data_IF_405778526021
#
_entry.id   IF_405778526021
#
_cell.length_a   1.000
_cell.length_b   1.000
_cell.length_c   1.000
_cell.angle_alpha   90.00
_cell.angle_beta   90.00
_cell.angle_gamma   90.00
#
_symmetry.space_group_name_H-M   'P 1'
#
loop_
_entity.id
_entity.type
_entity.pdbx_description
1 polymer ?
#
# COMPACT_ATOMS: atom_id res chain seq x y z
N UNK A 1 -1.98 -23.72 -16.59
CA UNK A 1 -2.13 -24.39 -15.50
C UNK A 1 -1.65 -23.67 -14.44
N UNK A 2 -2.82 -23.68 -13.25
CA UNK A 2 -2.24 -22.85 -11.60
C UNK A 2 -1.93 -23.76 -10.92
N UNK A 3 -0.35 -23.96 -10.65
CA UNK A 3 -0.45 -24.89 -9.02
C UNK A 3 -0.80 -24.02 -7.95
N UNK A 4 -2.01 -24.71 -7.26
CA UNK A 4 -2.78 -24.18 -6.10
C UNK A 4 -1.05 -24.07 -4.60
N UNK A 5 -1.79 -22.94 -4.01
CA UNK A 5 -0.43 -22.86 -3.50
C UNK A 5 1.15 -22.37 -3.14
N UNK A 6 1.64 -22.47 -4.32
CA UNK A 6 2.75 -22.24 -5.21
C UNK A 6 3.48 -21.24 -4.51
N UNK A 7 2.24 -19.95 -5.02
CA UNK A 7 2.73 -18.41 -4.46
C UNK A 7 2.53 -18.39 -3.00
N UNK A 8 1.97 -18.91 -2.58
CA UNK A 8 1.83 -18.99 -0.70
C UNK A 8 2.97 -19.73 0.18
N UNK A 9 3.75 -20.52 -0.82
CA UNK A 9 4.42 -21.17 -0.54
C UNK A 9 5.94 -20.09 -0.58
N UNK A 10 5.85 -19.55 -1.62
CA UNK A 10 6.88 -18.74 -2.03
C UNK A 10 7.02 -17.95 -1.48
N UNK A 11 5.95 -16.66 -1.10
CA UNK A 11 6.00 -15.50 0.09
C UNK A 11 6.23 -16.17 1.36
N UNK A 12 5.85 -17.40 1.74
CA UNK A 12 6.14 -17.76 2.94
C UNK A 12 8.00 -18.70 2.92
N UNK A 13 8.93 -18.80 2.09
CA UNK A 13 10.17 -19.40 2.14
C UNK A 13 10.93 -17.55 1.73
N UNK A 14 10.24 -16.55 0.96
CA UNK A 14 10.87 -15.28 1.05
C UNK A 14 10.76 -14.88 2.71
N UNK A 15 9.52 -14.81 3.07
CA UNK A 15 9.35 -14.70 4.43
C UNK A 15 10.75 -14.85 5.85
N UNK A 16 10.55 -15.83 5.71
CA UNK A 16 12.36 -16.96 6.03
C UNK A 16 13.26 -16.42 5.92
N UNK A 17 13.54 -16.34 4.67
CA UNK A 17 14.86 -15.75 4.20
C UNK A 17 15.53 -14.55 4.63
N UNK A 18 14.17 -13.35 4.43
CA UNK A 18 14.00 -11.99 4.97
C UNK A 18 14.51 -12.22 6.25
N UNK A 19 13.74 -12.97 7.49
CA UNK A 19 14.00 -12.95 8.59
C UNK A 19 15.45 -13.63 8.90
N UNK A 20 15.96 -13.88 7.92
CA UNK A 20 16.96 -15.33 8.80
C UNK A 20 16.82 -16.51 8.84
N UNK A 21 17.44 -17.31 8.74
CA UNK A 21 17.58 -18.95 9.00
C UNK A 21 18.20 -19.04 10.49
N UNK A 22 17.56 -19.72 11.20
CA UNK A 22 18.50 -20.28 12.42
C UNK A 22 18.99 -22.01 12.11
N UNK A 23 20.68 -21.64 12.82
CA UNK A 23 21.27 -22.94 12.22
C UNK A 23 20.75 -23.94 12.18
N UNK A 24 19.94 -24.60 13.29
CA UNK A 24 19.39 -26.19 13.18
C UNK A 24 18.20 -25.98 11.71
N UNK A 25 17.44 -24.86 11.38
CA UNK A 25 16.46 -24.82 10.39
C UNK A 25 16.80 -24.67 9.01
N UNK A 26 18.17 -24.83 8.78
CA UNK A 26 19.47 -24.44 7.42
C UNK A 26 19.00 -26.12 6.56
N UNK A 27 18.93 -26.99 7.31
CA UNK A 27 19.42 -28.43 6.27
C UNK A 27 17.38 -28.65 6.26
N UNK A 28 16.97 -28.39 7.19
CA UNK A 28 15.55 -28.62 6.83
C UNK A 28 14.98 -27.58 5.82
N UNK A 29 15.18 -26.15 5.85
CA UNK A 29 14.90 -25.62 4.92
C UNK A 29 15.44 -25.54 3.44
N UNK A 30 16.52 -26.09 3.52
CA UNK A 30 16.94 -26.78 1.92
C UNK A 30 16.53 -27.67 1.77
N UNK A 31 16.56 -28.75 2.30
CA UNK A 31 15.57 -30.19 1.87
C UNK A 31 13.92 -29.78 1.55
N UNK A 32 13.00 -28.76 2.11
CA UNK A 32 12.12 -27.72 1.98
C UNK A 32 11.88 -27.98 0.18
N UNK A 33 12.74 -26.73 0.32
CA UNK A 33 12.81 -25.92 -1.01
C UNK A 33 13.12 -27.12 -2.07
N UNK A 34 14.29 -27.83 -1.96
CA UNK A 34 14.64 -29.09 -3.65
C UNK A 34 13.55 -29.36 -3.34
N UNK A 35 12.48 -30.22 -2.28
CA UNK A 35 11.12 -30.59 -2.53
C UNK A 35 9.82 -30.02 -2.90
N UNK A 36 9.85 -28.89 -3.11
CA UNK A 36 8.63 -27.67 -3.68
C UNK A 36 9.45 -27.68 -5.26
N UNK A 37 10.69 -27.78 -5.28
CA UNK A 37 10.68 -27.34 -6.79
C UNK A 37 10.96 -28.47 -7.67
N UNK A 38 10.99 -29.84 -6.94
CA UNK A 38 11.05 -30.98 -7.75
C UNK A 38 9.38 -31.76 -7.61
N UNK A 39 8.64 -31.26 -6.82
CA UNK A 39 6.97 -31.29 -6.96
C UNK A 39 6.85 -31.00 -7.72
N UNK A 40 6.88 -29.38 -8.10
CA UNK A 40 6.34 -28.60 -9.39
C UNK A 40 6.67 -28.79 -10.96
N UNK A 41 8.24 -29.18 -10.84
CA UNK A 41 8.55 -29.81 -12.33
C UNK A 41 7.76 -31.09 -12.41
N UNK A 42 7.70 -32.43 -11.27
CA UNK A 42 6.99 -33.48 -11.65
C UNK A 42 5.16 -33.04 -12.10
N UNK A 43 4.39 -31.90 -11.28
CA UNK A 43 2.93 -31.33 -11.73
C UNK A 43 3.14 -30.82 -13.22
N UNK A 44 3.99 -30.13 -13.43
CA UNK A 44 4.70 -29.61 -14.93
C UNK A 44 4.36 -30.96 -15.79
N UNK A 45 5.55 -31.98 -15.74
CA UNK A 45 5.95 -32.92 -16.26
C UNK A 45 4.06 -33.91 -16.71
N UNK A 46 3.79 -34.53 -15.62
CA UNK A 46 2.20 -34.63 -15.76
C UNK A 46 1.25 -34.23 -16.11
N UNK A 47 1.39 -32.85 -16.94
CA UNK A 47 0.48 -32.20 -17.46
C UNK A 47 1.23 -31.80 -18.67
N UNK A 48 2.53 -32.16 -19.14
CA UNK A 48 3.07 -31.66 -20.52
C UNK A 48 3.05 -30.45 -20.57
N UNK A 49 3.12 -29.12 -19.37
CA UNK A 49 3.52 -28.18 -19.32
C UNK A 49 5.02 -27.50 -19.18
N UNK A 50 5.71 -26.92 -19.80
CA UNK A 50 7.01 -26.73 -19.14
C UNK A 50 6.62 -25.52 -17.81
N UNK A 51 7.48 -25.77 -17.51
CA UNK A 51 7.85 -24.72 -16.01
C UNK A 51 7.76 -22.81 -16.84
N UNK A 52 8.18 -22.93 -17.52
CA UNK A 52 8.52 -21.73 -18.39
C UNK A 52 6.87 -21.54 -18.93
N UNK A 53 5.84 -22.47 -18.92
CA UNK A 53 4.50 -22.13 -19.18
C UNK A 53 3.51 -21.95 -18.88
N UNK A 54 4.30 -21.85 -17.06
CA UNK A 54 3.34 -21.50 -15.84
C UNK A 54 2.52 -20.38 -16.15
N UNK A 55 1.78 -20.25 -15.47
CA UNK A 55 0.97 -18.49 -15.48
C UNK A 55 2.09 -17.77 -14.69
N UNK A 56 2.86 -16.43 -14.93
CA UNK A 56 3.40 -15.58 -14.19
C UNK A 56 3.97 -15.83 -13.08
N UNK A 57 2.51 -15.61 -11.47
CA UNK A 57 2.97 -15.71 -10.39
C UNK A 57 3.56 -17.49 -9.96
N UNK A 58 3.14 -17.76 -10.65
CA UNK A 58 3.54 -19.39 -10.38
C UNK A 58 5.25 -19.68 -11.07
N UNK A 59 5.00 -19.17 -12.01
CA UNK A 59 6.31 -18.98 -12.88
C UNK A 59 7.53 -18.36 -12.31
N UNK A 60 7.04 -16.91 -11.90
CA UNK A 60 8.28 -16.26 -10.72
C UNK A 60 8.32 -16.89 -9.97
N UNK A 61 7.58 -17.66 -9.04
CA UNK A 61 7.98 -18.59 -7.68
C UNK A 61 8.78 -19.61 -8.20
N UNK A 62 8.49 -20.23 -8.94
CA UNK A 62 9.59 -21.92 -9.46
C UNK A 62 10.78 -20.63 -9.76
N UNK A 63 11.20 -19.84 -10.44
CA UNK A 63 12.33 -19.32 -11.13
C UNK A 63 12.84 -19.03 -9.89
N UNK A 64 12.67 -18.09 -9.11
CA UNK A 64 13.10 -17.68 -7.51
C UNK A 64 13.46 -19.00 -6.78
N UNK A 65 12.98 -19.80 -6.25
CA UNK A 65 13.35 -21.14 -5.70
C UNK A 65 14.28 -21.74 -6.53
N UNK A 66 14.46 -21.93 -7.71
CA UNK A 66 15.37 -22.71 -8.29
C UNK A 66 16.89 -21.58 -8.44
N UNK A 67 17.07 -20.59 -8.38
CA UNK A 67 18.06 -19.40 -8.57
C UNK A 67 18.18 -19.72 -7.09
N UNK A 68 17.55 -19.86 -5.95
CA UNK A 68 17.79 -19.32 -4.95
C UNK A 68 19.19 -20.45 -4.53
N UNK A 69 20.04 -19.34 -3.96
CA UNK A 69 21.45 -20.16 -3.48
C UNK A 69 21.38 -20.30 -2.45
N UNK A 70 21.40 -21.84 -2.62
CA UNK A 70 21.20 -22.69 -0.49
C UNK A 70 22.54 -22.70 -0.52
N UNK A 71 23.74 -22.35 -0.78
CA UNK A 71 24.60 -22.97 0.05
C UNK A 71 25.28 -21.43 0.44
N UNK A 72 25.01 -20.45 0.01
CA UNK A 72 25.06 -19.26 1.04
C UNK A 72 23.96 -18.34 1.77
N UNK A 73 23.15 -19.34 2.04
CA UNK A 73 21.55 -19.05 3.18
C UNK A 73 21.87 -18.18 4.16
N UNK A 74 20.97 -16.85 4.21
CA UNK A 74 21.30 -16.00 5.26
C UNK A 74 21.19 -16.81 7.03
N UNK A 75 22.39 -17.56 7.47
CA UNK A 75 21.88 -17.88 8.75
C UNK A 75 21.78 -16.66 10.12
N UNK A 76 21.07 -16.87 10.86
CA UNK A 76 21.04 -15.57 12.08
C UNK A 76 22.31 -16.10 12.74
N UNK A 77 23.51 -15.41 13.10
CA UNK A 77 24.09 -15.38 14.35
C UNK A 77 23.98 -15.60 15.35
N UNK A 78 24.56 -16.54 16.24
CA UNK A 78 24.31 -16.11 17.75
C UNK A 78 24.37 -14.90 18.00
N UNK A 79 22.94 -14.30 18.71
CA UNK A 79 23.35 -13.13 18.89
C UNK A 79 22.30 -12.35 18.63
N UNK A 80 21.99 -12.54 16.76
CA UNK A 80 20.95 -11.81 16.25
C UNK A 80 19.34 -12.04 16.47
N UNK A 81 18.63 -10.91 17.09
CA UNK A 81 17.20 -11.16 17.20
C UNK A 81 16.52 -12.25 15.84
N UNK A 82 15.88 -13.54 15.67
CA UNK A 82 15.11 -13.92 14.52
C UNK A 82 13.69 -13.18 13.76
N UNK A 83 13.85 -12.70 12.56
CA UNK A 83 13.15 -11.37 12.22
C UNK A 83 11.78 -11.97 11.67
N UNK A 84 11.36 -12.53 11.99
CA UNK A 84 9.71 -12.56 11.71
C UNK A 84 8.77 -13.58 12.99
N UNK A 85 8.61 -11.91 14.05
CA UNK A 85 8.17 -12.20 15.58
C UNK A 85 6.60 -12.96 14.84
N UNK A 86 6.11 -13.86 15.62
CA UNK A 86 4.79 -14.36 16.07
C UNK A 86 3.97 -13.49 15.67
N UNK A 87 2.75 -12.97 14.71
CA UNK A 87 2.08 -11.92 15.43
C UNK A 87 1.25 -12.33 16.43
N UNK A 88 0.71 -11.02 17.27
CA UNK A 88 0.24 -11.37 18.34
C UNK A 88 -1.05 -9.89 18.58
N UNK A 89 -1.70 -10.44 19.59
CA UNK A 89 -3.65 -9.92 19.83
C UNK A 89 -3.37 -8.59 20.40
N UNK A 90 -3.18 -7.44 20.37
CA UNK A 90 -4.30 -6.50 21.60
C UNK A 90 -5.85 -6.50 21.92
N UNK A 91 -6.19 -6.78 22.24
CA UNK A 91 -7.80 -6.57 23.22
C UNK A 91 -8.32 -5.16 22.78
N UNK A 92 -8.86 -4.95 22.25
CA UNK A 92 -10.32 -3.62 22.26
C UNK A 92 -9.21 -3.05 21.34
N UNK A 93 -8.22 -2.89 20.37
CA UNK A 93 -8.01 -1.99 19.05
C UNK A 93 -9.17 -1.75 18.08
N UNK A 94 -9.82 -2.99 17.65
CA UNK A 94 -10.84 -2.33 16.94
C UNK A 94 -11.94 -1.87 17.51
N UNK A 95 -12.59 -1.93 18.68
CA UNK A 95 -13.11 -0.93 19.17
C UNK A 95 -13.01 0.26 19.53
N UNK A 96 -11.64 0.47 19.77
CA UNK A 96 -11.25 2.23 19.53
C UNK A 96 -11.22 2.92 18.46
N UNK A 97 -10.98 2.22 17.26
CA UNK A 97 -11.11 2.49 15.79
C UNK A 97 -12.56 2.85 15.50
N UNK A 98 -13.24 2.07 15.90
CA UNK A 98 -14.94 2.15 15.74
C UNK A 98 -15.21 3.70 16.61
N UNK A 99 -14.69 3.80 17.82
CA UNK A 99 -14.79 4.89 18.80
C UNK A 99 -14.58 6.37 17.87
N UNK A 100 -13.12 6.16 17.31
CA UNK A 100 -12.79 7.28 16.70
C UNK A 100 -13.52 7.91 15.58
N UNK A 101 -13.86 6.90 14.86
CA UNK A 101 -14.92 6.91 13.32
C UNK A 101 -16.18 7.45 13.53
N UNK A 102 -16.70 7.12 14.53
CA UNK A 102 -17.65 7.09 15.14
C UNK A 102 -18.18 8.93 15.29
N UNK A 103 -17.15 9.42 16.43
CA UNK A 103 -16.47 10.66 16.93
C UNK A 103 -16.20 11.67 15.78
N UNK A 104 -15.74 11.25 15.09
CA UNK A 104 -15.22 12.16 13.24
C UNK A 104 -16.33 12.71 12.91
N UNK A 105 -17.19 11.67 12.65
CA UNK A 105 -18.66 11.71 12.08
C UNK A 105 -19.26 13.07 12.57
N UNK A 106 -19.65 12.87 14.04
CA UNK A 106 -20.55 13.13 14.83
C UNK A 106 -19.79 14.72 14.99
N UNK A 107 -18.66 15.12 15.10
CA UNK A 107 -17.92 16.69 15.24
C UNK A 107 -17.10 16.84 14.58
N UNK A 108 -17.19 16.03 13.19
CA UNK A 108 -16.34 17.04 11.76
C UNK A 108 -16.25 18.58 11.67
N UNK A 109 -17.69 18.82 12.00
CA UNK A 109 -18.13 20.37 11.86
C UNK A 109 -17.26 21.26 12.45
N UNK A 110 -17.63 20.70 14.29
CA UNK A 110 -17.40 21.45 15.25
C UNK A 110 -15.56 21.70 15.24
N UNK A 111 -15.04 20.37 14.42
CA UNK A 111 -13.17 20.01 14.27
C UNK A 111 -12.56 20.81 13.03
N UNK A 112 -13.74 20.98 12.31
CA UNK A 112 -12.76 22.24 11.18
C UNK A 112 -13.20 23.59 11.36
N UNK A 113 -13.93 23.94 12.44
CA UNK A 113 -13.75 25.48 12.59
C UNK A 113 -12.92 25.82 14.17
N UNK A 114 -12.93 24.56 15.35
CA UNK A 114 -11.65 24.62 16.23
C UNK A 114 -10.60 23.98 16.65
N UNK A 115 -9.20 25.31 16.18
CA UNK A 115 -8.18 24.30 16.15
C UNK A 115 -7.83 23.72 18.19
N UNK A 116 -8.55 24.41 18.84
CA UNK A 116 -8.56 23.68 20.16
C UNK A 116 -8.98 22.61 20.67
N UNK A 117 -10.20 22.23 19.79
CA UNK A 117 -10.90 20.83 19.70
C UNK A 117 -10.09 20.24 18.82
N UNK A 118 -9.41 20.18 17.64
CA UNK A 118 -8.90 19.13 17.00
C UNK A 118 -7.22 19.04 17.77
N UNK A 119 -6.77 19.95 18.26
CA UNK A 119 -5.61 19.27 19.38
C UNK A 119 -5.76 18.55 20.48
N UNK A 120 -6.84 18.85 20.94
CA UNK A 120 -7.39 17.73 21.56
C UNK A 120 -7.92 16.32 21.84
N UNK A 121 -8.14 16.19 20.24
CA UNK A 121 -8.36 14.82 19.48
C UNK A 121 -7.11 14.08 19.33
N UNK A 122 -6.27 15.50 18.25
CA UNK A 122 -4.77 14.96 18.23
C UNK A 122 -3.91 14.49 19.36
N UNK A 123 -4.44 14.94 20.60
CA UNK A 123 -3.74 14.24 21.43
C UNK A 123 -3.95 13.21 21.99
N UNK A 124 -5.51 12.73 22.03
CA UNK A 124 -6.06 11.45 22.08
C UNK A 124 -5.73 10.24 21.10
N UNK A 125 -5.54 10.50 20.13
CA UNK A 125 -4.93 9.64 18.68
C UNK A 125 -3.80 9.44 19.58
N UNK A 126 -3.11 10.81 19.47
CA UNK A 126 -1.49 10.24 19.87
C UNK A 126 -1.44 9.45 21.22
N UNK A 127 -2.16 9.72 22.05
CA UNK A 127 -1.99 8.68 23.55
C UNK A 127 -2.30 7.29 23.13
N UNK A 128 -3.35 7.17 22.32
CA UNK A 128 -3.69 5.21 22.11
C UNK A 128 -2.47 4.71 21.02
N UNK A 129 -2.45 5.34 20.52
CA UNK A 129 -1.63 5.22 19.18
C UNK A 129 0.04 4.85 19.94
N UNK A 130 0.42 5.67 21.01
CA UNK A 130 1.62 5.71 21.61
C UNK A 130 1.10 4.28 22.83
N UNK A 131 0.27 4.07 23.50
CA UNK A 131 0.44 3.20 23.96
C UNK A 131 0.11 1.96 23.48
N UNK A 132 -0.32 1.84 22.36
CA UNK A 132 0.10 0.38 21.23
C UNK A 132 1.53 0.05 20.59
N UNK A 133 2.08 1.13 20.72
CA UNK A 133 4.12 1.42 20.41
C UNK A 133 4.37 0.78 21.60
N UNK A 134 4.19 1.17 22.58
CA UNK A 134 4.69 0.53 24.26
C UNK A 134 4.09 -0.26 24.58
N UNK A 135 2.97 -1.20 24.30
CA UNK A 135 2.45 -2.46 24.25
C UNK A 135 3.18 -3.22 23.11
N UNK A 136 3.65 -2.72 22.31
CA UNK A 136 4.55 -3.94 21.03
C UNK A 136 5.62 -4.11 21.63
N UNK A 137 6.19 -2.73 22.10
CA UNK A 137 8.12 -2.56 22.41
C UNK A 137 8.15 -3.42 23.97
N UNK A 138 7.22 -3.63 24.93
CA UNK A 138 7.23 -4.70 25.85
C UNK A 138 7.13 -5.66 25.61
N UNK A 139 6.63 -6.46 24.13
CA UNK A 139 7.15 -7.65 24.07
C UNK A 139 8.43 -7.87 22.80
N UNK A 140 9.01 -6.92 22.95
CA UNK A 140 10.64 -6.68 21.95
C UNK A 140 9.99 -6.82 20.22
N UNK A 141 8.76 -6.47 20.29
CA UNK A 141 7.66 -6.42 18.88
C UNK A 141 7.25 -4.92 18.28
N UNK A 142 7.20 -4.70 17.30
CA UNK A 142 6.95 -3.68 16.48
C UNK A 142 5.58 -3.83 16.15
N UNK A 143 4.94 -2.64 15.75
CA UNK A 143 3.43 -2.57 14.87
C UNK A 143 3.37 -3.49 13.86
N UNK A 144 4.29 -3.65 13.05
CA UNK A 144 4.26 -4.65 11.93
C UNK A 144 4.02 -6.06 12.46
N UNK A 145 4.34 -6.65 14.03
CA UNK A 145 3.96 -8.14 14.15
C UNK A 145 2.34 -7.86 14.99
N UNK A 146 1.31 -6.47 15.21
CA UNK A 146 0.14 -6.73 15.26
C UNK A 146 -0.85 -7.44 14.35
N UNK A 147 -1.60 -8.52 14.58
CA UNK A 147 -2.88 -9.07 13.78
C UNK A 147 -3.48 -7.86 12.97
N UNK A 148 -3.65 -8.65 11.41
CA UNK A 148 -4.12 -7.25 10.45
C UNK A 148 -4.99 -6.53 11.00
N UNK A 149 -6.16 -7.11 11.27
CA UNK A 149 -7.22 -6.14 12.01
C UNK A 149 -6.68 -4.64 13.10
N UNK A 150 -6.11 -5.16 13.91
CA UNK A 150 -5.43 -4.26 14.92
C UNK A 150 -4.05 -3.35 14.25
N UNK A 151 -3.59 -3.93 13.17
CA UNK A 151 -2.70 -3.33 12.69
C UNK A 151 -3.07 -2.23 11.87
N UNK A 152 -4.38 -2.31 11.67
CA UNK A 152 -4.67 -1.45 10.42
C UNK A 152 -5.46 -0.55 11.06
N UNK A 153 -6.13 -0.28 12.24
CA UNK A 153 -6.25 0.58 12.99
C UNK A 153 -5.27 1.18 13.24
N UNK A 154 -4.27 0.21 14.33
CA UNK A 154 -2.93 1.13 14.21
C UNK A 154 -2.18 2.03 13.21
N UNK A 155 -2.61 1.85 12.07
CA UNK A 155 -2.02 2.42 10.76
C UNK A 155 -3.14 3.76 10.84
N UNK A 156 -4.07 3.41 10.94
CA UNK A 156 -5.02 4.61 10.28
C UNK A 156 -5.04 5.70 11.57
N UNK A 157 -4.53 5.12 12.65
CA UNK A 157 -4.95 6.23 13.93
C UNK A 157 -3.45 7.01 13.69
N UNK A 158 -2.51 6.06 13.69
CA UNK A 158 -1.35 7.02 13.25
C UNK A 158 -1.04 8.10 11.84
N UNK A 159 -1.69 7.71 11.00
CA UNK A 159 -1.95 8.59 9.93
C UNK A 159 -2.56 9.83 10.45
N UNK A 160 -3.70 10.01 11.01
CA UNK A 160 -4.82 10.96 11.46
C UNK A 160 -3.97 11.70 12.51
N UNK A 161 -2.63 10.97 13.41
CA UNK A 161 -1.96 12.00 14.41
C UNK A 161 -1.29 13.05 13.65
N UNK A 162 -1.60 12.93 11.88
CA UNK A 162 -0.77 14.48 11.59
C UNK A 162 -1.55 15.06 10.89
N UNK A 163 -1.51 16.48 11.60
CA UNK A 163 -2.33 17.91 11.47
C UNK A 163 -2.84 17.97 10.29
N UNK A 164 -1.90 17.64 9.12
CA UNK A 164 -2.80 17.82 7.28
C UNK A 164 -3.26 16.36 7.38
N UNK A 165 -2.98 15.34 7.79
CA UNK A 165 -3.88 13.88 7.53
C UNK A 165 -5.36 14.41 8.22
N UNK A 166 -5.62 14.64 9.51
CA UNK A 166 -6.89 14.73 9.73
C UNK A 166 -7.65 16.06 9.12
N UNK A 167 -6.83 17.38 8.70
CA UNK A 167 -7.67 18.12 8.35
C UNK A 167 -8.19 17.60 6.84
N UNK A 168 -7.39 16.55 6.23
CA UNK A 168 -8.11 16.50 4.72
C UNK A 168 -8.99 15.15 4.85
N UNK A 169 -9.19 14.42 6.23
CA UNK A 169 -10.26 13.96 6.54
C UNK A 169 -11.09 14.06 6.91
N UNK A 170 -11.20 15.29 7.09
CA UNK A 170 -12.66 15.90 7.98
C UNK A 170 -13.00 16.80 6.96
N UNK A 171 -12.17 17.22 6.29
CA UNK A 171 -12.70 17.60 4.47
C UNK A 171 -13.02 17.07 3.66
N UNK A 172 -12.71 15.57 3.47
CA UNK A 172 -13.68 14.78 2.86
C UNK A 172 -14.71 14.46 3.46
N UNK A 173 -15.04 13.69 5.11
CA UNK A 173 -16.23 13.79 5.90
C UNK A 173 -17.32 15.18 5.27
N UNK A 174 -16.66 16.13 5.40
CA UNK A 174 -17.07 17.54 4.88
C UNK A 174 -17.86 17.38 3.65
N UNK A 175 -17.11 16.72 2.51
CA UNK A 175 -17.43 16.43 1.11
C UNK A 175 -18.86 15.89 0.81
N UNK A 176 -18.38 14.30 1.44
CA UNK A 176 -19.78 13.60 1.93
C UNK A 176 -21.28 14.48 2.01
N UNK A 177 -20.96 14.84 3.70
CA UNK A 177 -21.88 15.05 4.37
C UNK A 177 -22.44 16.54 3.27
N UNK A 178 -22.32 16.91 2.45
CA UNK A 178 -22.53 18.36 1.61
C UNK A 178 -23.33 17.86 0.24
N UNK A 179 -22.71 16.40 0.01
CA UNK A 179 -23.60 15.31 -1.04
C UNK A 179 -24.86 14.92 -0.05
N UNK A 180 -24.83 14.36 0.73
CA UNK A 180 -26.08 13.94 1.87
C UNK A 180 -26.70 14.88 1.86
N UNK A 181 -26.84 16.13 2.09
CA UNK A 181 -27.45 17.54 2.20
C UNK A 181 -28.45 17.50 0.83
N UNK A 182 -27.56 17.90 0.38
CA UNK A 182 -27.94 18.54 -1.68
C UNK A 182 -29.04 17.15 -2.15
N UNK A 183 -29.04 16.32 -1.66
CA UNK A 183 -29.43 14.83 -2.44
C UNK A 183 -31.06 15.14 -2.05
N UNK A 184 -31.35 15.79 -0.59
CA UNK A 184 -32.71 16.04 -0.16
C UNK A 184 -33.34 14.29 0.29
N UNK A 185 -32.49 13.39 0.81
CA UNK A 185 -32.55 11.83 0.48
C UNK A 185 -33.46 11.58 1.79
N UNK A 186 -34.48 11.21 1.34
CA UNK A 186 -35.94 11.09 1.98
C UNK A 186 -35.44 9.43 2.77
N UNK A 187 -34.55 9.62 3.60
CA UNK A 187 -34.15 8.45 4.34
C UNK A 187 -34.84 8.49 5.56
N UNK A 188 -35.71 7.09 5.36
CA UNK A 188 -36.35 6.87 6.92
C UNK A 188 -35.71 7.06 8.26
N UNK A 189 -34.29 6.57 8.26
CA UNK A 189 -33.03 6.67 9.04
C UNK A 189 -31.86 7.17 8.82
N UNK A 190 -31.65 8.59 9.48
CA UNK A 190 -30.00 9.04 9.69
C UNK A 190 -29.09 7.87 8.90
N UNK A 191 -28.24 8.12 8.28
CA UNK A 191 -26.80 7.86 7.57
C UNK A 191 -26.04 8.25 7.83
N UNK A 192 -25.23 7.27 8.52
CA UNK A 192 -23.54 7.84 9.37
C UNK A 192 -22.55 7.48 8.51
N UNK A 193 -21.20 8.05 8.13
CA UNK A 193 -20.47 7.93 7.19
C UNK A 193 -19.28 7.63 7.90
N UNK A 194 -18.55 6.43 7.72
CA UNK A 194 -17.13 6.30 8.66
C UNK A 194 -16.27 6.40 7.48
N UNK A 195 -15.39 6.79 7.08
CA UNK A 195 -14.08 6.92 6.26
C UNK A 195 -13.10 6.09 7.16
N UNK A 196 -12.62 5.13 7.24
CA UNK A 196 -11.51 4.93 7.79
C UNK A 196 -10.79 3.60 6.44
N UNK A 197 -9.64 2.82 7.33
CA UNK A 197 -8.61 1.66 6.99
C UNK A 197 -9.25 0.70 6.80
N UNK A 198 -9.94 -0.26 5.90
CA UNK A 198 -9.93 -1.30 5.58
C UNK A 198 -9.91 -2.00 4.41
N UNK A 199 -10.18 -3.49 4.45
CA UNK A 199 -9.66 -4.01 2.61
C UNK A 199 -10.79 -3.76 1.94
N UNK A 200 -12.01 -3.34 2.47
CA UNK A 200 -13.41 -3.19 1.44
C UNK A 200 -13.53 -1.72 0.69
N UNK A 201 -13.71 -1.41 -0.21
CA UNK A 201 -13.65 -0.18 -1.13
C UNK A 201 -15.03 0.26 -0.28
N UNK A 202 -15.86 -0.13 0.07
CA UNK A 202 -17.15 -0.20 0.99
C UNK A 202 -17.92 -1.07 1.55
N UNK A 203 -18.56 -0.58 2.60
CA UNK A 203 -19.68 -1.75 3.32
C UNK A 203 -20.82 -0.80 3.74
N UNK A 204 -22.09 -0.93 3.62
CA UNK A 204 -23.34 -0.76 4.13
C UNK A 204 -23.48 -1.58 5.49
N UNK A 205 -23.93 -1.47 6.74
CA UNK A 205 -24.68 -2.35 7.49
C UNK A 205 -26.08 -1.24 8.00
N UNK A 206 -27.14 -1.95 8.22
CA UNK A 206 -28.27 -1.67 8.65
C UNK A 206 -28.52 -1.60 10.21
N UNK A 207 -28.71 -0.47 10.63
CA UNK A 207 -28.97 -0.76 12.55
C UNK A 207 -30.96 -0.34 12.37
N UNK A 208 -31.55 -0.72 13.67
CA UNK A 208 -32.57 -0.55 13.97
C UNK A 208 -32.98 1.15 13.78
N UNK A 209 -31.97 2.51 14.11
CA UNK A 209 -32.64 4.12 14.21
C UNK A 209 -31.48 4.45 13.34
N UNK A 210 -30.16 3.65 12.59
CA UNK A 210 -29.23 4.43 11.36
C UNK A 210 -29.02 3.58 10.39
N UNK A 211 -28.56 3.87 9.44
CA UNK A 211 -27.83 3.29 8.05
C UNK A 211 -26.61 3.65 8.57
N UNK A 212 -25.24 2.87 8.37
CA UNK A 212 -24.10 2.80 8.62
C UNK A 212 -23.06 2.66 7.27
N UNK A 213 -22.86 3.64 6.73
CA UNK A 213 -22.19 3.05 5.31
C UNK A 213 -20.34 3.80 5.71
N UNK A 214 -20.20 2.55 6.03
CA UNK A 214 -18.01 2.47 6.04
C UNK A 214 -17.48 2.44 4.64
N UNK A 215 -16.85 3.79 4.63
CA UNK A 215 -15.71 3.83 3.29
C UNK A 215 -14.50 3.77 3.76
N UNK A 216 -13.69 2.53 2.07
CA UNK A 216 -12.21 3.17 2.75
C UNK A 216 -11.38 4.90 2.75
N UNK A 217 -10.46 4.71 3.43
CA UNK A 217 -9.74 5.82 3.59
C UNK A 217 -9.38 6.25 2.54
N UNK A 218 -8.98 5.35 1.28
CA UNK A 218 -8.66 5.98 0.11
C UNK A 218 -9.49 6.62 -1.03
N UNK A 219 -10.61 6.49 -0.33
CA UNK A 219 -11.25 7.69 -0.74
C UNK A 219 -11.11 9.18 -0.34
N UNK A 220 -10.04 9.56 0.43
CA UNK A 220 -9.85 10.97 0.93
C UNK A 220 -9.73 12.11 -0.24
N UNK A 221 -8.90 11.73 -1.28
CA UNK A 221 -8.86 12.19 -2.56
C UNK A 221 -9.78 12.46 -3.22
N UNK A 222 -10.52 11.86 -3.10
CA UNK A 222 -12.12 11.78 -4.32
C UNK A 222 -12.78 13.03 -4.34
N UNK A 223 -13.51 13.47 -5.37
CA UNK A 223 -14.26 14.19 -6.08
C UNK A 223 -15.62 14.68 -5.41
N UNK A 224 -16.29 15.17 -5.76
CA UNK A 224 -17.83 15.29 -5.35
C UNK A 224 -18.18 14.57 -5.92
N UNK A 225 -18.31 14.28 -7.82
CA UNK A 225 -19.00 13.12 -8.22
C UNK A 225 -18.59 11.82 -8.04
N UNK A 226 -17.51 11.46 -7.63
CA UNK A 226 -17.37 10.10 -6.66
C UNK A 226 -17.89 10.09 -5.72
N UNK A 227 -18.06 11.27 -4.46
CA UNK A 227 -18.86 11.05 -3.32
C UNK A 227 -20.16 11.28 -3.46
N UNK A 228 -20.90 11.75 -5.17
CA UNK A 228 -21.83 11.76 -5.58
C UNK A 228 -22.51 10.08 -5.60
N UNK A 229 -21.57 9.36 -6.55
CA UNK A 229 -21.60 8.18 -6.83
C UNK A 229 -21.85 7.24 -5.87
N UNK A 230 -21.22 7.38 -4.80
CA UNK A 230 -20.81 6.24 -3.24
C UNK A 230 -22.15 6.42 -2.42
N UNK A 231 -22.95 7.87 -2.72
CA UNK A 231 -24.01 8.16 -1.77
C UNK A 231 -25.37 7.15 -2.31
N UNK A 232 -25.00 8.25 -3.97
CA UNK A 232 -26.42 7.30 -4.69
C UNK A 232 -26.03 5.83 -4.05
N UNK A 233 -24.88 5.19 -4.12
CA UNK A 233 -24.71 3.31 -4.32
C UNK A 233 -25.18 3.19 -3.18
N UNK A 234 -25.37 3.86 -2.05
CA UNK A 234 -25.87 3.18 -0.55
C UNK A 234 -26.86 3.55 -0.42
N UNK A 235 -27.84 4.62 -0.98
CA UNK A 235 -29.31 5.34 -0.82
C UNK A 235 -30.34 4.53 -1.69
N UNK A 236 -29.49 4.48 -3.18
CA UNK A 236 -30.70 3.89 -4.24
C UNK A 236 -30.42 2.51 -4.62
N UNK A 237 -29.64 1.91 -3.97
CA UNK A 237 -29.27 0.47 -4.84
C UNK A 237 -28.42 0.28 -5.95
N UNK A 238 -28.52 -0.58 -6.77
CA UNK A 238 -27.63 -0.76 -7.60
C UNK A 238 -27.84 0.57 -8.89
N UNK A 239 -26.54 1.09 -8.81
CA UNK A 239 -26.63 1.99 -10.77
C UNK A 239 -25.43 1.85 -11.34
N UNK A 240 -25.39 1.46 -12.07
CA UNK A 240 -24.04 0.99 -13.19
C UNK A 240 -23.13 1.89 -13.00
N UNK A 241 -23.50 3.11 -13.34
CA UNK A 241 -22.82 4.42 -13.81
C UNK A 241 -21.94 4.71 -12.43
N UNK A 242 -22.79 5.00 -11.26
CA UNK A 242 -22.03 4.88 -9.55
C UNK A 242 -21.27 4.57 -9.83
N UNK A 243 -21.35 3.09 -9.90
CA UNK A 243 -20.29 1.85 -9.66
C UNK A 243 -19.30 1.67 -10.36
N UNK A 244 -19.33 2.08 -11.58
CA UNK A 244 -18.03 2.47 -12.64
C UNK A 244 -17.40 3.59 -11.72
N UNK A 245 -17.84 4.96 -11.49
CA UNK A 245 -16.92 5.42 -11.12
C UNK A 245 -16.44 5.36 -9.95
N UNK A 246 -16.76 4.66 -9.01
CA UNK A 246 -16.19 4.25 -7.72
C UNK A 246 -15.00 3.36 -8.04
N UNK A 247 -15.10 2.25 -8.55
CA UNK A 247 -14.58 1.07 -9.44
C UNK A 247 -13.75 1.95 -10.13
N UNK A 248 -13.66 3.18 -11.28
CA UNK A 248 -12.56 3.64 -11.41
C UNK A 248 -11.90 4.49 -10.68
N UNK A 249 -12.06 5.27 -9.76
CA UNK A 249 -11.04 5.98 -8.20
C UNK A 249 -10.44 4.65 -7.76
N UNK A 250 -11.17 3.72 -6.71
CA UNK A 250 -10.85 2.56 -6.72
C UNK A 250 -9.59 1.96 -7.03
N UNK A 251 -9.43 1.97 -8.35
CA UNK A 251 -8.27 1.56 -9.12
C UNK A 251 -7.37 2.30 -9.52
N UNK A 252 -7.16 3.77 -9.12
CA UNK A 252 -6.76 5.95 -9.32
C UNK A 252 -4.93 5.16 -8.56
N UNK A 253 -4.23 5.93 -8.61
CA UNK A 253 -2.75 6.16 -7.81
C UNK A 253 -3.85 6.83 -6.76
N UNK A 254 -4.36 7.88 -6.88
CA UNK A 254 -4.77 8.87 -5.77
C UNK A 254 -5.38 7.66 -4.49
N UNK A 255 -6.27 6.66 -4.66
CA UNK A 255 -6.59 6.04 -4.10
C UNK A 255 -5.58 4.76 -3.08
N UNK A 256 -4.86 4.48 -4.41
CA UNK A 256 -3.78 3.64 -3.97
C UNK A 256 -2.35 4.06 -2.44
N UNK A 257 -2.54 5.25 -2.94
CA UNK A 257 -1.10 6.21 -2.44
C UNK A 257 -1.76 6.28 -1.02
N UNK A 258 -3.15 6.55 -0.84
CA UNK A 258 -3.97 6.91 0.41
C UNK A 258 -3.01 5.72 1.18
N UNK A 259 -3.42 4.54 1.05
CA UNK A 259 -3.84 3.59 1.54
C UNK A 259 -2.10 2.77 1.51
N UNK A 260 -1.38 3.16 0.52
CA UNK A 260 0.39 2.76 0.55
C UNK A 260 0.60 3.34 2.04
N UNK A 261 0.36 4.90 2.06
CA UNK A 261 0.89 5.54 2.87
C UNK A 261 -0.07 5.29 4.35
N UNK A 262 -0.71 4.65 4.70
CA UNK A 262 -1.29 4.33 5.95
C UNK A 262 -0.71 2.48 6.29
N UNK A 263 -0.57 1.41 5.35
CA UNK A 263 0.23 0.58 5.75
C UNK A 263 2.00 0.55 5.69
N UNK A 264 2.25 2.00 5.48
CA UNK A 264 3.50 2.07 5.83
C UNK A 264 3.98 2.76 6.62
N UNK A 265 3.05 3.02 7.85
CA UNK A 265 3.30 3.48 8.84
C UNK A 265 3.45 2.22 10.01
N UNK A 266 3.02 1.26 9.66
CA UNK A 266 3.33 -0.04 10.58
C UNK A 266 4.97 -0.47 10.57
N UNK A 267 5.38 -0.32 9.23
CA UNK A 267 6.80 -1.00 8.81
C UNK A 267 7.97 -0.46 9.70
N UNK A 268 8.80 -1.27 10.39
CA UNK A 268 9.78 -1.06 10.83
C UNK A 268 11.03 0.07 10.25
N UNK A 269 11.20 1.11 10.64
CA UNK A 269 12.02 2.08 10.22
C UNK A 269 13.57 1.65 10.42
N UNK A 270 13.73 0.65 9.88
CA UNK A 270 15.14 0.07 9.33
C UNK A 270 15.87 0.63 8.90
N UNK A 271 16.84 2.00 9.28
CA UNK A 271 17.82 2.78 8.27
C UNK A 271 18.75 2.31 7.08
N UNK A 272 18.81 0.96 6.70
CA UNK A 272 20.12 1.11 5.99
C UNK A 272 19.38 1.74 4.61
N UNK A 273 20.20 2.53 3.84
CA UNK A 273 20.14 2.79 2.64
C UNK A 273 20.62 1.90 1.53
N UNK A 274 21.94 0.77 2.05
CA UNK A 274 22.05 -0.02 1.30
C UNK A 274 21.55 -1.05 1.55
N UNK A 275 21.45 -1.17 0.03
CA UNK A 275 20.89 -2.49 -0.64
C UNK A 275 21.88 -3.49 -1.00
N UNK A 276 21.70 -4.53 -1.53
CA UNK A 276 22.14 -5.73 -2.18
C UNK A 276 23.03 -4.99 -3.56
N UNK A 277 22.53 -4.39 -4.08
CA UNK A 277 22.43 -4.28 -5.70
C UNK A 277 22.88 -2.88 -5.69
N UNK A 278 21.85 -1.80 -4.85
CA UNK A 278 22.26 -0.43 -5.13
C UNK A 278 22.22 0.58 -3.94
N UNK A 279 22.65 1.66 -3.97
CA UNK A 279 22.62 2.64 -3.03
C UNK A 279 21.74 3.72 -2.95
N UNK A 280 20.93 3.59 -2.18
CA UNK A 280 19.72 4.76 -1.95
C UNK A 280 20.95 6.07 -1.73
N UNK A 281 21.44 6.12 -1.08
CA UNK A 281 22.82 7.46 -1.02
C UNK A 281 23.13 8.09 -2.40
N UNK A 282 23.66 7.00 -3.53
CA UNK A 282 24.27 7.28 -4.30
C UNK A 282 23.11 7.73 -5.58
N UNK A 283 22.03 7.12 -5.22
CA UNK A 283 20.94 7.65 -6.08
C UNK A 283 20.35 9.12 -5.77
N UNK A 284 20.26 9.42 -4.40
CA UNK A 284 19.63 10.60 -3.88
C UNK A 284 21.13 11.70 -4.31
N UNK A 285 22.58 11.49 -4.45
CA UNK A 285 23.48 12.30 -4.24
C UNK A 285 23.08 12.68 -6.26
N UNK A 286 22.85 11.58 -6.89
CA UNK A 286 23.03 11.89 -8.55
C UNK A 286 21.61 12.57 -8.80
N UNK A 287 20.75 12.13 -8.07
CA UNK A 287 19.09 12.69 -8.86
C UNK A 287 19.02 14.35 -7.81
N UNK A 288 19.80 14.13 -6.87
CA UNK A 288 19.94 16.06 -5.89
C UNK A 288 21.18 16.71 -6.99
N UNK A 289 21.83 16.72 -7.38
CA UNK A 289 22.52 16.94 -8.24
C UNK A 289 22.04 17.71 -9.67
N UNK A 290 21.72 16.53 -10.04
CA UNK A 290 21.13 16.89 -11.28
C UNK A 290 19.69 17.89 -11.70
N UNK A 291 18.65 17.54 -10.68
CA UNK A 291 17.43 17.95 -10.81
C UNK A 291 16.95 19.02 -9.77
N UNK A 292 17.59 18.76 -9.26
CA UNK A 292 17.69 19.84 -8.12
C UNK A 292 18.92 20.65 -7.32
N UNK A 293 19.95 20.98 -8.20
CA UNK A 293 21.22 22.00 -8.21
C UNK A 293 21.40 21.04 -6.72
N UNK A 294 21.48 20.29 -6.14
CA UNK A 294 22.28 20.10 -4.87
C UNK A 294 21.56 20.50 -3.98
N UNK A 295 20.27 21.16 -4.08
CA UNK A 295 19.81 21.72 -2.68
C UNK A 295 18.64 21.32 -2.32
N UNK A 296 18.51 19.92 -2.73
CA UNK A 296 16.98 18.77 -1.91
C UNK A 296 17.58 18.56 -0.33
N UNK A 297 17.18 18.57 0.04
CA UNK A 297 17.38 18.44 1.81
C UNK A 297 16.93 16.95 2.08
N UNK A 298 18.23 15.88 2.42
CA UNK A 298 17.93 14.74 2.26
C UNK A 298 17.15 14.04 3.26
N UNK A 299 16.27 13.63 2.79
CA UNK A 299 15.21 12.78 3.49
C UNK A 299 15.85 11.48 4.23
N UNK A 300 15.17 10.58 4.90
CA UNK A 300 15.59 9.34 5.53
C UNK A 300 15.44 8.52 4.54
N UNK A 301 16.47 7.38 3.89
CA UNK A 301 15.92 7.00 2.80
C UNK A 301 16.00 5.37 3.53
N UNK A 302 14.98 4.98 2.84
CA UNK A 302 14.81 3.34 3.15
C UNK A 302 14.47 2.52 2.30
N UNK A 303 15.06 1.02 2.30
CA UNK A 303 14.53 -0.22 1.15
C UNK A 303 13.13 -0.53 2.21
N UNK A 304 11.53 -0.40 1.84
CA UNK A 304 10.61 -0.91 2.45
C UNK A 304 11.05 -2.62 2.25
N UNK A 305 10.15 -3.39 3.31
CA UNK A 305 10.72 -4.91 2.74
C UNK A 305 9.30 -5.49 2.81
N UNK A 306 8.54 -4.77 2.20
CA UNK A 306 7.00 -5.15 1.46
C UNK A 306 6.90 -5.31 -0.08
N UNK A 307 7.35 -6.44 -0.84
CA UNK A 307 7.10 -6.17 -1.79
C UNK A 307 5.81 -5.54 -2.70
N UNK A 308 5.47 -4.76 -2.69
CA UNK A 308 4.47 -4.32 -3.82
C UNK A 308 4.60 -4.36 -5.00
N UNK A 309 3.21 -4.52 -5.80
CA UNK A 309 3.35 -5.38 -6.93
C UNK A 309 3.43 -4.35 -8.09
N UNK A 310 2.97 -3.01 -7.57
CA UNK A 310 2.60 -2.01 -8.37
C UNK A 310 3.25 -0.48 -8.49
N UNK A 311 4.28 -0.73 -6.99
CA UNK A 311 4.22 0.84 -6.38
C UNK A 311 6.22 0.48 -5.94
N UNK A 312 6.83 1.31 -6.67
CA UNK A 312 8.14 1.32 -6.37
C UNK A 312 8.68 2.15 -5.54
N UNK A 313 7.97 3.42 -4.79
CA UNK A 313 8.62 4.45 -4.03
C UNK A 313 7.32 4.97 -3.46
N UNK A 314 7.79 5.76 -2.28
CA UNK A 314 6.53 6.00 -1.42
C UNK A 314 7.55 7.39 -0.71
N UNK A 315 7.10 8.56 -1.17
CA UNK A 315 7.20 9.67 0.26
C UNK A 315 6.58 9.74 1.34
N UNK A 316 6.96 9.79 2.37
CA UNK A 316 6.44 10.06 3.79
C UNK A 316 6.42 11.40 4.25
N UNK A 317 5.76 12.39 4.30
CA UNK A 317 6.06 13.76 4.56
C UNK A 317 5.90 13.90 6.30
N UNK A 318 5.28 12.94 6.88
CA UNK A 318 5.23 13.22 8.26
C UNK A 318 6.35 12.97 8.66
N UNK A 319 7.09 11.85 8.85
CA UNK A 319 8.51 11.63 8.53
C UNK A 319 9.82 12.01 8.03
N UNK A 320 9.46 12.91 7.24
CA UNK A 320 10.80 12.96 5.90
C UNK A 320 11.48 11.88 5.70
N UNK A 321 10.77 10.83 5.09
CA UNK A 321 10.89 9.82 4.66
C UNK A 321 10.92 8.94 3.50
N UNK A 322 11.62 9.03 2.85
CA UNK A 322 11.55 8.16 1.37
C UNK A 322 11.91 6.85 1.20
N UNK A 323 10.82 5.89 0.99
CA UNK A 323 10.44 4.45 0.97
C UNK A 323 10.87 3.79 -0.53
N UNK A 324 12.04 3.02 -0.85
CA UNK A 324 11.97 2.49 -2.39
C UNK A 324 11.70 1.01 -1.98
N UNK A 325 11.01 0.74 -3.26
CA UNK A 325 10.71 -0.48 -3.04
C UNK A 325 11.85 -1.50 -3.15
N UNK A 326 12.24 -3.15 -2.19
CA UNK A 326 12.92 -3.98 -2.28
C UNK A 326 13.15 -4.79 -3.80
N UNK A 327 12.02 -4.72 -4.30
CA UNK A 327 12.16 -5.03 -6.11
C UNK A 327 13.00 -4.61 -6.69
N UNK A 328 13.87 -3.39 -6.59
CA UNK A 328 14.25 -2.72 -7.26
C UNK A 328 15.82 -2.96 -7.03
N UNK A 329 16.21 -3.30 -5.67
CA UNK A 329 17.36 -3.99 -5.15
C UNK A 329 17.95 -5.09 -6.04
N UNK A 330 17.94 -5.35 -6.83
CA UNK A 330 18.74 -6.26 -8.26
C UNK A 330 19.33 -5.94 -8.93
N UNK A 331 20.31 -7.40 -9.43
CA UNK A 331 21.71 -6.86 -10.20
C UNK A 331 21.15 -6.59 -11.95
N UNK A 332 20.01 -7.24 -11.65
CA UNK A 332 19.42 -6.77 -13.12
C UNK A 332 18.23 -5.49 -13.45
N UNK A 333 18.38 -5.08 -12.13
CA UNK A 333 17.64 -3.46 -12.34
C UNK A 333 18.46 -2.46 -12.65
N UNK A 334 18.79 -1.93 -13.86
CA UNK A 334 19.44 -0.44 -14.02
C UNK A 334 19.66 0.71 -13.26
N UNK A 335 20.93 1.35 -12.54
CA UNK A 335 20.84 2.52 -11.59
C UNK A 335 19.62 3.02 -12.02
N UNK A 336 19.64 4.01 -13.58
CA UNK A 336 18.57 5.23 -14.34
C UNK A 336 17.18 4.39 -13.28
N UNK A 337 16.87 3.29 -13.05
CA UNK A 337 15.73 3.05 -12.75
C UNK A 337 15.27 3.19 -11.31
N UNK A 338 16.00 2.92 -10.34
CA UNK A 338 16.41 3.52 -8.93
C UNK A 338 16.21 4.87 -9.00
N UNK A 339 17.29 6.06 -9.49
CA UNK A 339 16.65 7.21 -9.97
C UNK A 339 15.90 7.76 -10.30
N UNK A 340 14.69 7.22 -11.12
CA UNK A 340 13.94 7.57 -12.06
C UNK A 340 12.95 7.44 -10.47
N UNK A 341 12.94 6.25 -10.33
CA UNK A 341 12.00 6.15 -8.45
C UNK A 341 12.50 7.26 -7.37
N UNK A 342 13.75 7.83 -7.01
CA UNK A 342 14.43 8.76 -6.35
C UNK A 342 13.80 9.83 -6.73
N UNK A 343 13.95 9.90 -7.87
CA UNK A 343 12.92 11.38 -8.83
C UNK A 343 12.19 11.79 -8.27
N UNK A 344 10.96 11.24 -8.44
CA UNK A 344 9.31 10.91 -8.51
C UNK A 344 9.12 10.87 -6.78
N UNK A 345 9.62 10.42 -6.32
CA UNK A 345 9.81 10.89 -4.83
C UNK A 345 9.85 12.17 -3.91
N UNK A 346 10.88 12.71 -4.69
CA UNK A 346 12.01 13.75 -4.05
C UNK A 346 10.57 14.98 -5.03
N UNK A 347 10.00 14.71 -6.29
CA UNK A 347 9.20 15.54 -6.38
C UNK A 347 7.64 15.48 -5.42
N UNK A 348 7.39 14.35 -5.01
CA UNK A 348 6.78 14.55 -4.13
C UNK A 348 7.06 15.93 -2.66
N UNK A 349 8.22 15.53 -2.41
CA UNK A 349 9.11 16.36 -1.32
C UNK A 349 8.95 18.00 -2.06
N UNK A 350 9.47 18.41 -2.75
CA UNK A 350 9.58 19.54 -3.55
C UNK A 350 8.57 19.84 -3.52
N UNK A 351 7.49 19.44 -4.47
CA UNK A 351 5.91 20.26 -4.30
C UNK A 351 4.90 19.92 -3.26
N UNK A 352 5.15 19.28 -2.53
CA UNK A 352 4.14 19.40 -1.03
C UNK A 352 3.31 18.74 -1.40
N UNK A 353 1.87 18.90 -0.70
CA UNK A 353 0.57 18.64 -0.73
C UNK A 353 -0.24 19.83 -1.33
N UNK A 354 -0.40 19.72 -3.12
CA UNK A 354 -0.96 20.99 -3.28
C UNK A 354 -2.30 20.37 -3.24
N UNK A 355 -3.18 21.26 -2.24
CA UNK A 355 -4.78 21.17 -2.23
C UNK A 355 -5.58 22.00 -3.12
N UNK A 356 -6.79 21.37 -3.95
CA UNK A 356 -7.41 22.21 -4.33
C UNK A 356 -8.74 21.43 -4.30
N UNK A 357 -9.76 22.27 -3.77
CA UNK A 357 -10.82 22.39 -3.41
C UNK A 357 -10.86 21.47 -2.35
N UNK A 358 -10.15 21.32 -1.50
CA UNK A 358 -9.78 20.41 -0.25
C UNK A 358 -9.57 19.16 -0.43
N UNK A 359 -8.99 18.61 -1.70
CA UNK A 359 -8.63 17.57 -1.77
C UNK A 359 -7.11 17.72 -2.40
N UNK A 360 -6.15 16.23 -1.92
CA UNK A 360 -4.60 16.52 -1.97
C UNK A 360 -4.49 16.04 -3.48
N UNK A 361 -4.33 16.72 -4.89
CA UNK A 361 -3.92 16.79 -5.84
C UNK A 361 -2.27 15.93 -5.74
N UNK A 362 -2.19 14.88 -5.93
CA UNK A 362 -0.76 14.07 -5.50
C UNK A 362 0.00 14.38 -6.92
N UNK A 363 -0.24 14.00 -8.26
CA UNK A 363 0.07 13.97 -9.24
C UNK A 363 -0.47 15.25 -10.60
N UNK A 364 -0.36 16.42 -9.83
CA UNK A 364 -0.62 18.04 -10.27
C UNK A 364 -0.05 17.46 -11.99
N UNK A 365 -1.04 18.50 -13.02
CA UNK A 365 -0.59 18.93 -14.35
C UNK A 365 1.43 18.99 -14.19
N UNK A 366 1.69 20.04 -13.45
CA UNK A 366 2.76 20.65 -13.37
C UNK A 366 3.83 19.49 -12.36
N UNK A 367 3.15 18.92 -11.56
CA UNK A 367 3.88 17.09 -10.98
C UNK A 367 4.34 16.47 -12.58
N UNK A 368 3.65 15.77 -13.26
CA UNK A 368 3.87 15.19 -14.29
C UNK A 368 4.38 15.76 -15.35
N UNK A 369 4.83 17.86 -15.43
CA UNK A 369 5.09 18.22 -16.66
C UNK A 369 7.08 18.30 -15.61
N UNK A 370 7.16 18.38 -14.50
CA UNK A 370 8.67 17.90 -13.83
C UNK A 370 8.95 16.68 -14.23
N UNK A 371 7.83 15.95 -13.91
CA UNK A 371 8.20 14.20 -13.97
C UNK A 371 9.01 13.77 -15.14
N UNK A 372 8.33 14.87 -16.56
CA UNK A 372 9.05 14.13 -17.72
C UNK A 372 9.93 14.61 -17.96
N UNK A 373 10.90 15.52 -17.29
CA UNK A 373 12.48 16.03 -17.73
C UNK A 373 12.91 14.79 -16.92
N UNK A 374 12.78 13.71 -16.56
CA UNK A 374 14.05 12.84 -16.05
C UNK A 374 14.50 12.55 -17.52
N UNK A 375 15.82 12.23 -17.31
CA UNK A 375 16.40 12.24 -18.76
C UNK A 375 16.11 10.63 -19.37
N UNK A 376 15.87 10.07 -19.07
CA UNK A 376 15.98 8.31 -19.27
C UNK A 376 13.97 8.31 -18.80
N UNK A 377 13.29 9.00 -18.71
CA UNK A 377 11.71 8.84 -18.27
C UNK A 377 11.35 7.57 -19.35
N UNK A 378 10.87 7.51 -20.50
CA UNK A 378 10.31 6.64 -21.53
C UNK A 378 11.17 5.49 -20.62
N UNK A 379 12.31 5.31 -21.01
CA UNK A 379 12.96 3.70 -20.56
C UNK A 379 12.60 3.64 -19.25
N UNK A 380 12.98 3.97 -18.09
CA UNK A 380 12.42 4.10 -16.68
C UNK A 380 11.06 3.37 -16.46
N UNK A 381 10.18 4.40 -16.93
CA UNK A 381 8.54 3.79 -17.24
C UNK A 381 8.78 2.46 -17.77
N UNK A 382 9.23 2.26 -19.18
CA UNK A 382 8.59 0.84 -19.39
C UNK A 382 9.61 -0.37 -18.52
N UNK A 383 10.57 0.05 -17.97
CA UNK A 383 10.77 -1.04 -17.32
C UNK A 383 10.53 -1.26 -15.70
N UNK A 384 9.46 -0.10 -15.08
CA UNK A 384 9.17 -0.46 -14.78
C UNK A 384 7.85 -1.14 -14.70
N UNK A 385 7.06 -0.72 -15.63
CA UNK A 385 6.34 -1.40 -16.44
C UNK A 385 6.32 -3.09 -16.20
N UNK A 386 7.23 -3.31 -17.14
CA UNK A 386 7.74 -4.52 -17.16
C UNK A 386 7.67 -4.85 -15.54
N UNK A 387 8.52 -4.62 -14.76
CA UNK A 387 8.58 -5.04 -13.49
C UNK A 387 7.10 -5.29 -12.63
N UNK A 388 6.36 -4.31 -12.92
CA UNK A 388 4.76 -4.70 -12.22
C UNK A 388 4.08 -5.84 -13.16
N UNK A 389 4.07 -6.12 -14.07
CA UNK A 389 3.58 -7.30 -15.03
C UNK A 389 4.15 -8.63 -14.65
N UNK A 390 5.24 -8.36 -14.61
CA UNK A 390 6.17 -9.52 -13.90
C UNK A 390 5.54 -9.91 -12.97
N UNK A 391 5.24 -8.95 -11.70
CA UNK A 391 4.58 -9.04 -10.89
C UNK A 391 3.31 -9.20 -10.62
N UNK A 392 2.65 -8.96 -11.25
CA UNK A 392 1.10 -9.40 -11.23
C UNK A 392 0.72 -10.76 -12.10
N UNK A 393 1.47 -11.23 -12.72
CA UNK A 393 1.53 -11.66 -13.90
C UNK A 393 -0.11 -11.63 -15.48
N UNK A 394 0.15 -12.12 -16.39
CA UNK A 394 -1.11 -11.75 -17.24
C UNK A 394 -2.26 -12.06 -16.59
N UNK A 395 -3.17 -10.82 -16.58
CA UNK A 395 -4.53 -11.10 -16.85
C UNK A 395 -4.70 -11.39 -18.31
N UNK A 396 -5.75 -12.72 -18.42
CA UNK A 396 -6.74 -12.79 -19.42
C UNK A 396 -7.16 -11.46 -20.20
N UNK A 397 -6.25 -11.34 -21.35
CA UNK A 397 -7.02 -10.71 -22.25
C UNK A 397 -8.20 -11.39 -22.69
N UNK A 398 -9.83 -10.93 -22.52
CA UNK A 398 -10.53 -11.94 -23.27
C UNK A 398 -10.49 -11.01 -25.18
N UNK A 399 -9.90 -12.19 -25.45
CA UNK A 399 -10.10 -11.31 -27.33
C UNK A 399 -11.43 -12.08 -27.70
N UNK A 400 -12.20 -10.87 -27.94
CA UNK A 400 -13.38 -11.21 -28.65
C UNK A 400 -13.06 -11.31 -29.72
N UNK A 401 -13.39 -12.84 -30.13
CA UNK A 401 -13.14 -12.92 -31.81
C UNK A 401 -14.38 -12.38 -32.32
N UNK A 402 -14.72 -11.22 -32.97
CA UNK A 402 -15.37 -11.04 -33.83
C UNK A 402 -15.41 -12.19 -35.25
N UNK A 403 -16.59 -12.64 -35.51
CA UNK A 403 -17.28 -13.51 -36.19
C UNK A 403 -17.25 -12.67 -37.29
N UNK A 404 -15.93 -12.83 -38.92
CA UNK A 404 -16.62 -12.28 -40.01
C UNK A 404 -17.30 -13.54 -40.58
N UNK A 405 -18.45 -13.85 -40.51
CA UNK A 405 -19.49 -14.20 -41.36
C UNK A 405 -19.16 -13.49 -42.82
N UNK A 406 -18.20 -14.11 -43.23
CA UNK A 406 -18.58 -13.76 -45.09
C UNK A 406 -17.93 -15.21 -45.59
N UNK A 407 -19.47 -15.42 -46.15
CA UNK A 407 -19.95 -16.07 -47.34
C UNK A 407 -18.83 -17.71 -47.74
N UNK A 408 -19.68 -18.58 -47.53
CA UNK A 408 -19.93 -20.07 -48.44
C UNK A 408 -21.14 -20.53 -48.07
#
# INVERSE_FOLDING_TARGET
>A
MRIKGLVRVFNHVRSQLQAGLKPDDVEPFRKQVKTIIRDVEEICRKHRVAPDQLPAPSRMAYVFLKELDLDNLPVIQAGEPARAAPTFRVKNVVKIGDYFADRLWQQFGLLLISSSTRTLLEREIDKQVSALERLCALNDQTPSALEAPSRRVYCWLKFLSSEDNLTLHLEALQRARKVMNEHHLRLDRPLHLHLISMNAVWRQREYKNVGLLKVNEGFLNADQNVWQAMINRAVSGRDPASDCLIDEFAESDDFSEVLFEIESLAAPTTRSARGRAHSLDESFERVNATYFNGRMPKPTLVWNRTLTARKFGHYQPSRDTLMVSISLDDHGVPAYVVDFVMYHELLHKKLGVVTVNGRRLVHSPGFRADERQFAEYNEARHHLKQLAHRQQGPSGQTMTVESDDSNA
#
